data_IF_095406852124
#
_entry.id   IF_095406852124
#
_cell.length_a   1.000
_cell.length_b   1.000
_cell.length_c   1.000
_cell.angle_alpha   90.00
_cell.angle_beta   90.00
_cell.angle_gamma   90.00
#
_symmetry.space_group_name_H-M   'P 1'
#
loop_
_entity.id
_entity.type
_entity.pdbx_description
1 polymer ?
#
# COMPACT_ATOMS: atom_id res chain seq x y z
N UNK A 1 -7.12 -19.47 4.62
CA UNK A 1 -6.91 -18.01 4.10
C UNK A 1 -5.45 -17.88 4.23
N UNK A 2 -4.73 -17.69 3.31
CA UNK A 2 -3.46 -17.90 3.19
C UNK A 2 -3.26 -16.06 2.88
N UNK A 3 -4.12 -15.03 2.67
CA UNK A 3 -3.94 -13.58 3.17
C UNK A 3 -5.19 -12.62 3.27
N UNK A 4 -4.72 -12.03 4.63
CA UNK A 4 -5.87 -11.20 4.92
C UNK A 4 -5.98 -9.32 4.72
N UNK A 5 -6.68 -8.92 3.94
CA UNK A 5 -6.24 -7.67 3.67
C UNK A 5 -7.17 -6.31 4.37
N UNK A 6 -6.55 -5.28 5.27
CA UNK A 6 -7.44 -4.77 6.22
C UNK A 6 -7.08 -3.65 6.14
N UNK A 7 -8.04 -2.80 5.11
CA UNK A 7 -8.03 -1.63 4.77
C UNK A 7 -8.86 -0.15 5.64
N UNK A 8 -8.23 0.30 6.04
CA UNK A 8 -7.86 1.20 7.05
C UNK A 8 -8.77 2.67 6.96
N UNK A 9 -9.39 2.94 7.63
CA UNK A 9 -9.59 4.64 7.35
C UNK A 9 -8.40 5.62 7.53
N UNK A 10 -8.93 6.70 7.38
CA UNK A 10 -7.80 7.63 7.33
C UNK A 10 -7.59 8.28 8.78
N UNK A 11 -8.05 7.95 9.81
CA UNK A 11 -8.25 8.45 11.21
C UNK A 11 -6.51 7.59 11.82
N UNK A 12 -6.27 8.80 12.68
CA UNK A 12 -5.01 8.15 14.02
C UNK A 12 -5.73 7.37 15.39
N UNK A 13 -6.85 6.85 15.39
CA UNK A 13 -7.64 6.11 15.98
C UNK A 13 -7.10 5.03 17.01
N UNK A 14 -7.58 4.95 18.09
CA UNK A 14 -7.45 3.51 19.01
C UNK A 14 -8.17 2.23 18.18
N UNK A 15 -8.93 2.35 17.34
CA UNK A 15 -9.43 1.06 15.71
C UNK A 15 -8.39 0.62 15.22
N UNK A 16 -8.18 2.13 14.75
CA UNK A 16 -6.66 1.63 13.72
C UNK A 16 -5.46 1.26 14.07
N UNK A 17 -5.41 1.78 15.76
CA UNK A 17 -4.21 1.23 15.85
C UNK A 17 -4.33 -0.73 16.64
N UNK A 18 -4.95 -0.58 16.71
CA UNK A 18 -5.57 -2.23 17.18
C UNK A 18 -5.83 -3.42 15.87
N UNK A 19 -6.07 -2.98 15.02
CA UNK A 19 -6.14 -3.20 13.85
C UNK A 19 -4.52 -3.31 13.07
N UNK A 20 -3.48 -2.50 13.71
CA UNK A 20 -2.49 -2.11 13.39
C UNK A 20 -1.55 -3.47 14.31
N UNK A 21 -1.77 -3.36 15.26
CA UNK A 21 -1.15 -4.15 16.37
C UNK A 21 -1.92 -6.14 15.66
N UNK A 22 -2.87 -5.99 15.08
CA UNK A 22 -3.47 -7.41 15.12
C UNK A 22 -2.90 -8.02 13.56
N UNK A 23 -2.03 -7.18 12.87
CA UNK A 23 -1.19 -7.16 11.40
C UNK A 23 -0.07 -8.08 11.31
N UNK A 24 0.33 -8.77 10.47
CA UNK A 24 2.28 -8.89 10.47
C UNK A 24 2.66 -7.66 9.35
N UNK A 25 2.16 -7.10 9.18
CA UNK A 25 2.49 -6.32 7.71
C UNK A 25 1.95 -5.09 7.63
N UNK A 26 2.38 -4.02 6.77
CA UNK A 26 1.51 -2.95 6.73
C UNK A 26 2.51 -2.42 4.97
N UNK A 27 1.75 -1.78 4.78
CA UNK A 27 2.21 -0.96 3.50
C UNK A 27 1.23 0.28 3.57
N UNK A 28 2.41 1.56 2.94
CA UNK A 28 1.24 2.47 2.90
C UNK A 28 1.15 3.59 2.03
N UNK A 29 -0.36 3.59 1.41
CA UNK A 29 -0.52 4.35 -0.15
C UNK A 29 -0.61 5.57 0.04
N UNK A 30 0.43 6.38 -1.02
CA UNK A 30 0.83 7.63 -1.13
C UNK A 30 0.20 8.60 -2.44
N UNK A 31 -0.40 9.32 -2.05
CA UNK A 31 -0.51 10.40 -3.02
C UNK A 31 0.25 11.46 -3.25
N UNK A 32 0.56 11.95 -4.46
CA UNK A 32 1.97 12.89 -4.80
C UNK A 32 1.76 14.69 -4.39
N UNK A 33 1.98 14.53 -3.03
CA UNK A 33 1.23 16.04 -2.53
C UNK A 33 1.47 16.35 -1.25
N UNK A 34 1.46 17.72 -1.02
CA UNK A 34 1.93 18.27 0.08
C UNK A 34 1.34 17.29 1.61
N UNK A 35 0.18 16.99 1.60
CA UNK A 35 -0.31 16.10 2.99
C UNK A 35 0.67 14.88 2.96
N UNK A 36 0.53 14.13 1.88
CA UNK A 36 0.92 13.09 1.75
C UNK A 36 2.28 13.03 2.84
N UNK A 37 3.17 13.99 1.93
CA UNK A 37 4.62 14.47 2.92
C UNK A 37 4.34 14.61 4.63
N UNK A 38 3.34 15.46 5.03
CA UNK A 38 2.96 15.62 5.78
C UNK A 38 2.27 14.58 7.28
N UNK A 39 1.57 13.90 6.50
CA UNK A 39 1.17 12.61 6.63
C UNK A 39 2.49 11.91 7.35
N UNK A 40 3.61 11.53 6.32
CA UNK A 40 4.53 10.83 6.52
C UNK A 40 5.41 10.81 7.35
N UNK A 41 5.67 12.67 7.76
CA UNK A 41 6.15 12.79 9.18
C UNK A 41 5.38 12.69 10.21
N UNK A 42 3.88 12.70 10.12
CA UNK A 42 2.98 12.08 11.37
C UNK A 42 3.20 10.78 11.81
N UNK A 43 3.80 9.88 10.68
CA UNK A 43 3.71 8.40 10.96
C UNK A 43 4.72 8.09 11.23
N UNK A 44 6.28 8.94 11.20
CA UNK A 44 7.37 8.52 11.58
C UNK A 44 7.56 8.66 13.22
N UNK A 45 6.41 9.66 13.85
CA UNK A 45 6.18 9.62 15.05
C UNK A 45 5.02 8.78 15.63
N UNK A 46 4.44 8.77 15.05
CA UNK A 46 3.31 8.02 15.44
C UNK A 46 3.15 6.31 15.68
N UNK A 47 3.89 5.99 14.43
CA UNK A 47 4.31 4.28 14.08
C UNK A 47 5.18 3.59 15.48
N UNK A 48 6.59 4.53 15.91
CA UNK A 48 7.22 4.12 16.72
C UNK A 48 6.15 3.86 18.18
N UNK A 49 5.76 5.22 18.52
CA UNK A 49 4.55 5.12 19.81
C UNK A 49 3.92 4.52 19.52
N UNK A 50 3.28 3.48 19.00
CA UNK A 50 2.22 2.36 19.01
C UNK A 50 2.85 1.22 18.80
N UNK A 51 3.94 0.97 18.22
CA UNK A 51 4.63 0.08 18.89
C UNK A 51 5.31 -0.14 19.85
N UNK A 52 5.93 0.85 20.71
CA UNK A 52 5.93 0.74 22.34
C UNK A 52 5.15 0.50 23.12
N UNK A 53 3.57 1.12 22.77
CA UNK A 53 2.33 0.64 23.40
C UNK A 53 2.49 -0.81 23.31
N UNK A 54 2.59 -1.42 22.12
CA UNK A 54 2.15 -2.61 21.55
C UNK A 54 2.83 -3.76 22.89
N UNK A 55 4.83 -3.59 23.00
CA UNK A 55 5.51 -3.94 23.62
C UNK A 55 4.80 -3.87 24.89
N UNK A 56 4.64 -3.06 25.35
CA UNK A 56 4.33 -2.68 26.65
C UNK A 56 3.06 -3.29 27.15
N UNK A 57 1.96 -3.63 26.39
CA UNK A 57 0.86 -4.26 26.29
C UNK A 57 0.84 -5.99 26.62
N UNK A 58 1.76 -5.98 25.26
CA UNK A 58 2.29 -7.53 25.27
C UNK A 58 2.34 -8.17 26.35
N UNK A 59 3.36 -7.35 26.82
CA UNK A 59 3.83 -7.95 28.41
C UNK A 59 2.37 -8.14 29.52
N UNK A 60 1.75 -7.20 29.78
CA UNK A 60 0.55 -7.26 30.64
C UNK A 60 -0.12 -8.31 30.13
N UNK A 61 -0.93 -8.77 28.82
CA UNK A 61 -1.63 -9.43 28.13
C UNK A 61 -0.92 -11.10 27.98
N UNK A 62 0.33 -11.34 28.27
CA UNK A 62 1.36 -12.63 28.52
C UNK A 62 0.85 -13.96 28.94
N UNK A 63 -0.21 -13.52 29.79
CA UNK A 63 -0.73 -14.66 30.66
C UNK A 63 -1.77 -15.14 30.45
N UNK A 64 -2.90 -14.03 28.98
CA UNK A 64 -4.22 -14.61 28.95
C UNK A 64 -4.38 -15.43 27.85
N UNK A 65 -5.24 -15.94 27.69
CA UNK A 65 -6.05 -17.15 26.34
C UNK A 65 -5.41 -17.06 25.11
N UNK A 66 -5.39 -15.36 25.20
CA UNK A 66 -4.75 -14.91 23.49
C UNK A 66 -3.57 -13.34 24.26
N UNK A 67 -2.88 -13.43 23.73
CA UNK A 67 -1.78 -12.70 24.37
C UNK A 67 -1.47 -11.65 23.31
N UNK A 68 -1.13 -10.46 23.40
CA UNK A 68 -0.82 -9.48 22.10
C UNK A 68 0.62 -9.88 22.05
N UNK A 69 0.86 -9.77 20.17
CA UNK A 69 2.01 -10.67 19.94
C UNK A 69 2.70 -9.22 20.09
N UNK A 70 4.48 -9.30 20.73
CA UNK A 70 5.43 -8.56 21.19
C UNK A 70 5.65 -7.98 19.52
N UNK A 71 5.39 -8.19 18.62
CA UNK A 71 6.31 -8.01 17.70
C UNK A 71 5.20 -7.31 16.43
N UNK A 72 6.09 -6.16 16.19
CA UNK A 72 5.31 -5.11 15.43
C UNK A 72 5.16 -5.44 14.42
N UNK A 73 4.28 -4.87 13.50
CA UNK A 73 3.95 -5.41 11.88
C UNK A 73 5.32 -4.69 11.11
N UNK A 74 5.59 -5.15 9.69
CA UNK A 74 6.92 -4.76 9.15
C UNK A 74 5.93 -4.26 8.56
N UNK A 75 6.93 -2.85 8.10
CA UNK A 75 6.56 -2.09 6.78
C UNK A 75 7.21 -2.87 5.37
N UNK A 76 6.34 -2.67 4.22
CA UNK A 76 6.59 -3.86 3.50
C UNK A 76 6.93 -2.43 2.32
N UNK A 77 6.89 -1.33 2.12
CA UNK A 77 6.79 -0.21 1.38
C UNK A 77 5.45 0.58 1.33
N UNK A 78 5.62 1.89 0.42
CA UNK A 78 4.85 2.38 -0.27
C UNK A 78 4.40 1.74 -1.42
N UNK A 79 3.07 2.92 -1.92
CA UNK A 79 1.98 2.47 -3.31
C UNK A 79 2.01 3.61 -3.76
N UNK A 80 2.77 4.26 -4.45
CA UNK A 80 2.76 5.86 -5.31
C UNK A 80 1.90 5.99 -5.75
N UNK A 81 0.10 5.94 -5.88
CA UNK A 81 -0.56 6.55 -6.43
C UNK A 81 -1.55 7.32 -7.18
N UNK A 82 -2.53 7.36 -8.50
CA UNK A 82 -3.14 8.59 -8.46
C UNK A 82 -2.39 9.92 -8.78
N UNK A 83 -1.17 9.67 -9.17
CA UNK A 83 -0.24 10.67 -9.47
C UNK A 83 -0.92 11.42 -11.40
N UNK A 84 -0.52 12.35 -11.71
CA UNK A 84 -0.85 12.52 -12.95
C UNK A 84 -0.24 12.54 -14.40
N UNK A 85 -0.16 11.66 -15.45
CA UNK A 85 0.51 11.47 -16.25
C UNK A 85 0.73 12.29 -17.50
N UNK A 86 1.68 12.78 -18.45
CA UNK A 86 1.61 13.45 -20.16
C UNK A 86 1.18 12.37 -20.46
N UNK A 87 -0.27 12.71 -21.34
CA UNK A 87 -1.33 11.73 -21.85
C UNK A 87 -0.09 10.53 -22.73
N UNK A 88 1.04 10.98 -23.70
CA UNK A 88 1.79 9.88 -24.40
C UNK A 88 2.39 9.11 -23.78
N UNK A 89 3.16 9.51 -23.06
CA UNK A 89 3.78 8.85 -22.54
C UNK A 89 3.96 7.96 -21.33
N UNK A 90 2.83 8.02 -20.27
CA UNK A 90 2.38 7.54 -19.12
C UNK A 90 3.61 8.03 -17.89
N UNK A 91 4.88 8.87 -18.47
CA UNK A 91 5.04 9.19 -17.06
C UNK A 91 4.56 10.61 -16.50
N UNK A 92 4.87 10.44 -15.02
CA UNK A 92 4.75 11.49 -14.54
C UNK A 92 4.91 12.93 -14.88
N UNK A 93 3.62 14.26 -14.80
CA UNK A 93 3.85 15.45 -14.74
C UNK A 93 5.25 15.65 -14.19
N UNK A 94 5.83 17.07 -14.05
CA UNK A 94 6.49 18.02 -13.55
C UNK A 94 6.34 17.66 -12.27
N UNK A 95 5.32 18.34 -11.95
CA UNK A 95 4.75 18.55 -10.66
C UNK A 95 4.56 17.21 -9.76
N UNK A 96 3.87 16.36 -10.28
CA UNK A 96 3.96 15.00 -9.76
C UNK A 96 5.13 14.14 -9.42
N UNK A 97 6.35 14.23 -10.70
CA UNK A 97 7.34 13.45 -10.28
C UNK A 97 7.69 14.64 -8.99
N UNK A 98 7.98 15.80 -9.20
CA UNK A 98 8.26 16.51 -7.98
C UNK A 98 8.08 15.79 -6.67
N UNK A 99 6.60 15.94 -6.33
CA UNK A 99 6.13 15.35 -5.45
C UNK A 99 6.43 14.12 -4.87
N UNK A 100 6.08 12.98 -5.69
CA UNK A 100 6.84 11.65 -5.92
C UNK A 100 8.45 11.53 -5.29
N UNK A 101 8.95 12.29 -5.74
CA UNK A 101 10.56 12.36 -5.48
C UNK A 101 11.22 12.93 -3.93
N UNK A 102 10.26 14.22 -3.33
CA UNK A 102 9.67 14.62 -1.88
C UNK A 102 9.18 13.57 -1.37
N UNK A 103 8.19 12.63 -1.78
CA UNK A 103 7.57 11.68 -0.28
C UNK A 103 8.73 10.48 -0.69
N UNK A 104 8.81 10.04 -1.96
CA UNK A 104 10.38 8.75 -1.59
C UNK A 104 11.90 9.29 -1.02
N UNK A 105 11.82 9.85 -0.96
CA UNK A 105 12.53 10.57 0.12
C UNK A 105 12.91 10.76 1.80
N UNK A 106 11.63 11.38 1.93
CA UNK A 106 10.80 11.54 3.01
C UNK A 106 10.46 10.24 3.83
N UNK A 107 10.72 9.22 2.69
CA UNK A 107 10.33 7.73 3.35
C UNK A 107 11.31 7.14 3.69
N UNK A 108 12.72 7.25 2.56
CA UNK A 108 14.19 7.10 3.14
C UNK A 108 14.98 7.66 4.52
N UNK A 109 14.51 8.83 4.67
CA UNK A 109 15.67 9.51 5.29
C UNK A 109 14.91 10.00 6.70
N UNK A 110 13.53 9.78 6.87
CA UNK A 110 13.03 10.47 7.68
C UNK A 110 12.14 8.86 8.46
N UNK A 111 11.36 8.39 7.84
CA UNK A 111 9.99 7.37 8.01
C UNK A 111 11.23 6.04 8.68
N UNK A 112 11.50 5.23 7.35
CA UNK A 112 12.43 4.31 7.27
C UNK A 112 13.49 4.55 8.54
N UNK A 113 14.43 5.02 8.65
CA UNK A 113 15.15 5.38 10.44
C UNK A 113 14.49 5.30 10.93
N UNK A 114 13.01 5.91 11.56
CA UNK A 114 12.44 5.90 12.58
C UNK A 114 11.66 3.88 12.80
N UNK A 115 11.33 3.56 11.43
CA UNK A 115 10.78 2.32 11.78
C UNK A 115 11.71 1.24 12.15
N UNK A 116 13.46 1.52 11.52
CA UNK A 116 14.40 0.57 11.95
C UNK A 116 14.62 0.06 13.45
N UNK A 117 14.71 1.58 13.85
CA UNK A 117 14.57 1.63 15.15
C UNK A 117 14.28 0.23 16.53
N UNK A 118 12.98 0.51 15.64
CA UNK A 118 11.54 -1.03 16.44
C UNK A 118 11.65 -2.52 15.71
N UNK A 119 12.82 -2.45 14.42
CA UNK A 119 13.22 -3.50 13.40
C UNK A 119 11.42 -4.16 13.03
N UNK A 120 10.82 -2.61 12.68
CA UNK A 120 9.37 -2.71 11.38
C UNK A 120 9.83 -2.29 10.35
N UNK A 121 11.00 -2.77 9.60
CA UNK A 121 11.43 -2.74 8.16
C UNK A 121 11.59 -4.30 7.68
N UNK A 122 11.14 -4.64 6.46
CA UNK A 122 10.81 -6.12 6.08
C UNK A 122 12.05 -6.27 5.51
N UNK A 123 13.03 -7.09 5.48
CA UNK A 123 14.07 -7.70 5.20
C UNK A 123 14.23 -7.25 3.59
N UNK A 124 13.04 -8.18 3.44
CA UNK A 124 13.27 -7.85 1.88
C UNK A 124 12.56 -6.72 0.93
N UNK A 125 12.01 -5.82 1.70
CA UNK A 125 11.63 -4.81 0.73
C UNK A 125 12.07 -3.97 -0.39
N UNK A 126 11.90 -3.52 -1.48
CA UNK A 126 12.37 -2.44 -2.08
C UNK A 126 13.71 -1.71 -1.50
N UNK A 127 14.58 -1.10 -2.23
CA UNK A 127 15.56 -0.39 -1.88
C UNK A 127 15.16 1.27 -1.79
N UNK A 128 14.38 1.28 -2.64
CA UNK A 128 13.59 2.79 -2.70
C UNK A 128 12.27 2.70 -1.38
N UNK A 129 12.12 1.47 -1.29
CA UNK A 129 11.00 1.41 -0.59
C UNK A 129 9.37 1.57 -1.13
N UNK A 130 9.59 1.51 -2.84
CA UNK A 130 8.11 1.65 -3.47
C UNK A 130 8.10 0.31 -4.15
N UNK A 131 6.87 0.17 -3.58
CA UNK A 131 6.22 -1.60 -4.14
C UNK A 131 5.10 -0.96 -5.36
N UNK A 132 5.01 -0.12 -5.91
CA UNK A 132 4.30 0.16 -7.05
C UNK A 132 3.96 1.28 -7.52
N UNK A 133 4.23 2.21 -8.36
CA UNK A 133 3.95 3.35 -8.88
C UNK A 133 2.84 3.26 -10.19
N UNK A 134 1.08 3.84 -9.42
CA UNK A 134 -0.03 3.19 -10.09
C UNK A 134 -0.61 4.97 -10.60
N UNK A 135 -0.74 5.41 -11.78
CA UNK A 135 -0.99 6.70 -12.60
C UNK A 135 -2.46 6.98 -11.94
N UNK A 136 -2.99 8.18 -12.09
CA UNK A 136 -4.53 8.14 -11.84
C UNK A 136 -5.04 7.59 -13.46
N UNK A 137 -6.57 6.79 -12.85
CA UNK A 137 -7.37 5.98 -13.90
C UNK A 137 -8.45 6.85 -14.69
N UNK A 138 -8.00 8.30 -14.64
CA UNK A 138 -8.76 9.47 -15.36
C UNK A 138 -10.21 8.58 -15.45
N UNK A 139 -10.60 9.06 -16.93
CA UNK A 139 -12.21 8.29 -17.05
C UNK A 139 -12.45 7.04 -16.52
N UNK A 140 -11.73 6.15 -16.52
CA UNK A 140 -12.04 4.51 -16.08
C UNK A 140 -12.34 4.64 -14.50
N UNK A 141 -12.18 5.65 -13.99
CA UNK A 141 -12.26 5.60 -12.19
C UNK A 141 -13.83 5.53 -11.97
N UNK A 142 -14.22 6.61 -12.69
CA UNK A 142 -16.02 6.98 -12.44
C UNK A 142 -16.83 5.38 -13.00
N UNK A 143 -15.80 4.78 -14.14
CA UNK A 143 -17.03 3.91 -14.54
C UNK A 143 -16.54 2.88 -13.88
N UNK A 144 -15.45 2.33 -13.68
CA UNK A 144 -14.87 1.14 -12.98
C UNK A 144 -15.95 1.20 -11.35
N UNK A 145 -16.15 2.83 -10.90
CA UNK A 145 -16.84 2.78 -9.56
C UNK A 145 -18.47 2.61 -9.98
N UNK A 146 -18.88 3.07 -10.71
CA UNK A 146 -20.51 2.57 -11.35
C UNK A 146 -21.00 1.13 -11.78
N UNK A 147 -19.55 0.17 -12.16
CA UNK A 147 -19.70 -0.69 -12.16
C UNK A 147 -19.19 -1.97 -11.53
N UNK A 148 -18.73 -1.61 -10.11
CA UNK A 148 -18.45 -2.17 -9.07
C UNK A 148 -17.48 -3.16 -9.98
N UNK A 149 -16.60 -2.85 -10.61
CA UNK A 149 -15.69 -3.65 -11.53
C UNK A 149 -14.33 -3.13 -11.24
N UNK A 150 -12.83 -3.95 -10.92
CA UNK A 150 -11.57 -3.26 -10.85
C UNK A 150 -11.71 -2.70 -12.26
N UNK A 151 -10.31 -1.36 -12.51
CA UNK A 151 -10.29 -0.67 -13.51
C UNK A 151 -10.25 -1.39 -14.71
N UNK A 152 -9.44 -2.91 -14.53
CA UNK A 152 -8.86 -3.48 -15.83
C UNK A 152 -9.73 -4.61 -16.34
N UNK A 153 -11.11 -4.78 -16.07
CA UNK A 153 -11.95 -5.82 -15.67
C UNK A 153 -13.36 -5.35 -16.08
N UNK A 154 -13.60 -3.70 -16.31
CA UNK A 154 -14.58 -2.92 -16.80
C UNK A 154 -15.86 -3.51 -17.57
N UNK A 155 -16.80 -3.80 -17.73
CA UNK A 155 -17.80 -4.40 -18.33
C UNK A 155 -18.21 -3.37 -19.49
N UNK A 156 -18.68 -3.73 -20.15
CA UNK A 156 -18.85 -3.32 -22.04
C UNK A 156 -19.80 -2.41 -21.85
N UNK A 157 -20.98 -2.91 -21.17
CA UNK A 157 -21.92 -1.91 -20.58
C UNK A 157 -22.16 -0.88 -19.74
N UNK A 158 -21.11 -1.05 -18.97
CA UNK A 158 -20.46 0.59 -17.92
C UNK A 158 -20.07 1.39 -18.70
N UNK A 159 -19.66 1.60 -20.00
CA UNK A 159 -19.37 2.48 -20.72
C UNK A 159 -19.97 3.24 -21.39
N UNK A 160 -21.55 2.84 -21.47
CA UNK A 160 -22.85 3.64 -21.67
C UNK A 160 -23.02 4.55 -20.30
N UNK A 161 -23.53 5.60 -20.78
CA UNK A 161 -23.81 7.08 -20.31
C UNK A 161 -25.04 7.68 -20.70
N UNK A 162 -25.86 7.97 -20.15
CA UNK A 162 -27.22 8.74 -20.64
C UNK A 162 -27.01 9.90 -20.11
N UNK A 163 -27.52 11.49 -21.14
CA UNK A 163 -27.45 12.85 -20.45
C UNK A 163 -28.34 12.96 -19.91
N UNK A 164 -28.61 14.12 -19.75
CA UNK A 164 -29.84 14.66 -19.16
C UNK A 164 -31.11 14.73 -19.89
N UNK A 165 -30.91 14.76 -20.97
CA UNK A 165 -31.80 14.26 -22.09
C UNK A 165 -32.56 13.17 -22.60
N UNK A 166 -32.12 12.64 -21.79
CA UNK A 166 -32.11 10.73 -21.91
C UNK A 166 -31.50 10.18 -22.90
N UNK A 167 -30.66 10.72 -23.70
CA UNK A 167 -29.74 10.27 -24.82
C UNK A 167 -28.60 9.35 -24.84
N UNK A 168 -28.43 8.03 -24.93
CA UNK A 168 -27.74 6.86 -24.79
C UNK A 168 -26.16 7.45 -25.57
N UNK A 169 -25.07 7.88 -25.05
CA UNK A 169 -23.51 7.59 -25.88
C UNK A 169 -22.43 6.66 -25.30
N UNK A 170 -21.79 6.37 -26.04
CA UNK A 170 -20.55 5.36 -25.44
C UNK A 170 -19.48 6.03 -25.34
N UNK A 171 -19.19 6.33 -23.89
CA UNK A 171 -17.32 6.54 -23.91
C UNK A 171 -16.53 5.95 -24.44
N UNK A 172 -15.24 6.26 -24.90
CA UNK A 172 -14.04 5.83 -25.46
C UNK A 172 -13.79 4.54 -24.41
N UNK A 173 -13.57 3.10 -25.22
CA UNK A 173 -12.63 1.92 -24.11
C UNK A 173 -11.20 2.35 -24.68
N UNK A 174 -10.75 2.17 -23.70
CA UNK A 174 -8.87 1.95 -23.99
C UNK A 174 -8.79 0.31 -23.64
N UNK A 175 -8.30 -0.41 -23.86
CA UNK A 175 -8.22 -2.09 -23.75
C UNK A 175 -6.65 -1.85 -23.51
N UNK A 176 -5.88 -1.09 -24.41
CA UNK A 176 -4.26 -0.59 -23.93
C UNK A 176 -4.10 -0.53 -22.42
N UNK A 177 -4.92 0.67 -21.66
CA UNK A 177 -5.22 1.35 -20.64
C UNK A 177 -5.53 -0.16 -19.44
N UNK A 178 -6.49 -0.43 -19.67
CA UNK A 178 -7.01 -2.12 -19.03
C UNK A 178 -6.11 -2.80 -18.66
N UNK A 179 -5.02 -3.16 -19.87
CA UNK A 179 -3.51 -4.23 -19.53
C UNK A 179 -2.89 -3.80 -19.00
N UNK A 180 -3.00 -2.27 -19.08
CA UNK A 180 -2.00 -1.53 -18.52
C UNK A 180 -2.13 -1.47 -16.69
N UNK A 181 -3.41 -1.12 -16.70
CA UNK A 181 -3.07 -1.24 -15.20
C UNK A 181 -3.28 -2.83 -14.82
N UNK A 182 -3.77 -3.79 -14.98
CA UNK A 182 -3.96 -5.13 -15.22
C UNK A 182 -2.13 -5.56 -14.20
N UNK A 183 -1.24 -5.57 -15.58
CA UNK A 183 -0.08 -5.66 -15.45
C UNK A 183 0.66 -4.74 -14.15
N UNK A 184 0.19 -3.63 -14.18
CA UNK A 184 0.47 -2.56 -12.84
C UNK A 184 -0.32 -3.60 -11.37
N UNK A 185 -0.93 -3.75 -11.04
CA UNK A 185 -1.48 -4.67 -9.95
C UNK A 185 -1.00 -6.54 -10.25
N UNK A 186 -1.00 -6.89 -11.04
CA UNK A 186 -0.15 -7.98 -11.09
C UNK A 186 1.03 -8.35 -11.00
N UNK A 187 2.21 -6.99 -11.07
CA UNK A 187 2.86 -6.60 -10.70
C UNK A 187 3.36 -6.75 -9.31
N UNK A 188 2.41 -5.74 -8.83
CA UNK A 188 2.01 -5.29 -7.03
C UNK A 188 2.26 -6.41 -6.62
N UNK A 189 1.22 -7.23 -6.63
CA UNK A 189 1.02 -8.79 -6.00
C UNK A 189 2.16 -9.74 -6.54
N UNK A 190 2.94 -9.62 -7.48
CA UNK A 190 4.41 -10.89 -7.47
C UNK A 190 5.67 -9.70 -6.41
N UNK A 191 5.39 -8.75 -6.39
CA UNK A 191 6.32 -8.02 -5.49
C UNK A 191 6.02 -8.33 -4.21
N UNK A 192 4.52 -8.32 -3.74
CA UNK A 192 4.31 -8.87 -2.39
C UNK A 192 4.66 -10.81 -1.88
N UNK A 193 3.91 -11.23 -3.13
CA UNK A 193 4.57 -12.58 -2.84
C UNK A 193 5.70 -13.34 -3.44
N UNK A 194 6.81 -12.77 -3.69
CA UNK A 194 7.83 -12.67 -3.24
C UNK A 194 8.42 -12.52 -2.12
N UNK A 195 8.43 -11.43 -1.42
CA UNK A 195 8.81 -10.92 -0.63
C UNK A 195 8.21 -11.98 0.58
N UNK A 196 6.97 -12.12 0.99
CA UNK A 196 6.50 -13.61 1.61
C UNK A 196 7.07 -14.61 1.68
N UNK A 197 7.30 -15.47 0.66
CA UNK A 197 8.00 -16.48 0.23
C UNK A 197 9.80 -16.63 0.55
N UNK A 198 10.46 -15.36 0.16
CA UNK A 198 11.64 -15.49 0.66
C UNK A 198 11.87 -14.91 1.78
N UNK A 199 10.71 -14.26 3.00
CA UNK A 199 10.79 -14.63 4.14
C UNK A 199 10.57 -16.14 4.66
N UNK A 200 9.51 -16.54 4.69
CA UNK A 200 9.24 -18.03 4.70
C UNK A 200 10.48 -19.25 4.49
N UNK A 201 11.46 -18.91 3.43
CA UNK A 201 12.48 -19.49 2.84
C UNK A 201 13.68 -19.67 3.78
N UNK A 202 13.86 -18.28 4.27
CA UNK A 202 14.61 -17.87 5.27
C UNK A 202 14.74 -18.79 6.59
N UNK A 203 13.34 -18.01 7.49
CA UNK A 203 12.98 -19.23 8.78
C UNK A 203 12.84 -20.44 8.48
N UNK A 204 12.40 -21.44 7.32
CA UNK A 204 13.10 -22.39 6.98
C UNK A 204 14.59 -22.97 7.00
N UNK A 205 15.14 -22.12 6.41
CA UNK A 205 16.71 -22.63 6.72
C UNK A 205 17.16 -22.52 7.87
N UNK A 206 17.06 -21.17 8.25
CA UNK A 206 17.53 -20.85 9.82
C UNK A 206 17.01 -21.85 11.18
N UNK A 207 15.99 -22.90 10.72
CA UNK A 207 15.17 -23.89 11.95
C UNK A 207 16.09 -25.23 11.52
N UNK A 208 16.71 -25.01 10.32
CA UNK A 208 17.44 -26.41 9.80
C UNK A 208 19.04 -26.07 10.29
N UNK A 209 19.72 -25.25 10.45
CA UNK A 209 20.69 -24.74 10.77
C UNK A 209 21.05 -25.11 12.32
N UNK A 210 19.79 -24.91 12.74
CA UNK A 210 19.68 -25.23 14.64
C UNK A 210 19.65 -26.46 14.96
N UNK A 211 19.51 -27.25 14.35
CA UNK A 211 19.19 -28.93 14.74
C UNK A 211 20.65 -29.73 14.66
N UNK A 212 21.83 -29.18 14.06
CA UNK A 212 23.04 -29.76 13.90
C UNK A 212 23.73 -29.41 14.86
#
# INVERSE_FOLDING_TARGET
IDFCLVDMGPSIGELNKSLFWSSDYFLIPCSPDSYCKTTMKTMERTLPLWTEQQMRLAEVTKDMTMPLNPEPPKFLGILMGLFQTSGKDKNPIKDSQHWMDIIKTTVKSELVPALKKYNMVHSYAPEDYTLAEIPNFLALMPIAQRAHAPVFDIPDNAFVVQDEDGELSMLPKSEERATYFFEKYDGLANVLVNMFNAEDNEETENTFTQVD
#
